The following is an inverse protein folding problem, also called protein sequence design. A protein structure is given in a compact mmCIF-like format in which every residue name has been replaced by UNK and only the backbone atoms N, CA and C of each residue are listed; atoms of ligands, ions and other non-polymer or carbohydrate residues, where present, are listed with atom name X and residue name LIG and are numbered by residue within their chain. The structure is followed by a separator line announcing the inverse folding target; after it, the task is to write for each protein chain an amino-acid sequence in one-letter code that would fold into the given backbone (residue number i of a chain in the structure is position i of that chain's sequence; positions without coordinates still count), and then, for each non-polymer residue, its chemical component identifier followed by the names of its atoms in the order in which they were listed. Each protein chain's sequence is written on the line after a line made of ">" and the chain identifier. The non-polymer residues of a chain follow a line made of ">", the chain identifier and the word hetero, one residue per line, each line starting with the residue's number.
data_IF_205499381676
#
_entry.id   IF_205499381676
#
_cell.length_a   1.000
_cell.length_b   1.000
_cell.length_c   1.000
_cell.angle_alpha   90.00
_cell.angle_beta   90.00
_cell.angle_gamma   90.00
#
_symmetry.space_group_name_H-M   'P 1'
#
loop_
_entity.id
_entity.type
_entity.pdbx_description
1 polymer ?
#
# COMPACT_ATOMS: atom_id res chain seq x y z
N UNK A 1 12.64 -15.27 -2.18
CA UNK A 1 13.34 -13.94 -2.39
C UNK A 1 12.14 -12.68 -2.14
N UNK A 2 12.41 -11.87 -1.34
CA UNK A 2 11.60 -10.97 -0.79
C UNK A 2 11.57 -9.93 -2.11
N UNK A 3 10.45 -9.55 -2.08
CA UNK A 3 10.50 -8.28 -3.26
C UNK A 3 10.92 -7.11 -2.62
N UNK A 4 11.42 -5.77 -3.09
CA UNK A 4 12.00 -4.67 -2.09
C UNK A 4 11.10 -3.98 -1.95
N UNK A 5 10.94 -2.80 -0.95
CA UNK A 5 9.87 -2.29 -0.77
C UNK A 5 9.52 -1.42 -1.84
N UNK A 6 8.14 -1.25 -1.95
CA UNK A 6 7.74 -0.73 -2.95
C UNK A 6 7.19 0.91 -2.19
N UNK A 7 7.64 2.13 -3.12
CA UNK A 7 7.17 3.06 -3.47
C UNK A 7 5.59 3.83 -3.63
N UNK A 8 5.08 2.70 -4.63
CA UNK A 8 4.09 2.91 -5.45
C UNK A 8 2.34 3.25 -5.05
N UNK A 9 1.27 3.24 -4.96
CA UNK A 9 0.25 3.00 -3.97
C UNK A 9 0.03 1.33 -3.94
N UNK A 10 -0.57 1.37 -3.28
CA UNK A 10 -1.31 -0.41 -3.35
C UNK A 10 -1.62 -1.19 -4.48
N UNK A 11 -2.60 -0.19 -5.51
CA UNK A 11 -3.11 -1.03 -6.33
C UNK A 11 -1.85 -1.28 -7.72
N UNK A 12 -0.48 -0.22 -7.51
CA UNK A 12 0.52 -0.57 -8.45
C UNK A 12 1.05 -1.56 -8.22
N UNK A 13 1.65 -1.22 -6.39
CA UNK A 13 2.48 -2.44 -6.17
C UNK A 13 2.05 -3.95 -6.14
N UNK A 14 0.88 -3.77 -6.17
CA UNK A 14 0.30 -5.39 -6.08
C UNK A 14 0.74 -5.86 -7.78
N UNK A 15 -0.24 -5.07 -8.62
CA UNK A 15 0.46 -5.41 -9.82
C UNK A 15 1.45 -5.58 -10.20
N UNK A 16 2.74 -4.73 -9.82
CA UNK A 16 4.36 -5.13 -10.30
C UNK A 16 4.35 -6.22 -9.07
N UNK A 17 4.03 -6.64 -7.79
CA UNK A 17 4.40 -7.85 -7.37
C UNK A 17 3.36 -8.91 -8.19
N UNK A 18 2.99 -8.91 -8.38
CA UNK A 18 2.22 -10.18 -9.51
C UNK A 18 2.74 -10.50 -10.62
N UNK A 19 3.54 -9.60 -11.61
CA UNK A 19 4.00 -9.57 -12.76
C UNK A 19 5.71 -10.07 -12.11
N UNK A 20 5.87 -9.81 -10.83
CA UNK A 20 7.46 -10.48 -10.84
C UNK A 20 7.21 -11.61 -10.12
N UNK A 21 6.28 -12.21 -9.71
CA UNK A 21 5.87 -13.34 -9.35
C UNK A 21 5.47 -13.98 -10.37
N UNK A 22 5.36 -14.21 -11.22
CA UNK A 22 4.43 -14.55 -12.65
C UNK A 22 3.52 -15.24 -11.92
N UNK A 23 2.26 -14.73 -11.19
CA UNK A 23 0.90 -14.44 -10.80
C UNK A 23 0.08 -13.73 -11.13
N UNK A 24 -1.02 -14.56 -11.28
CA UNK A 24 -2.45 -13.83 -11.63
C UNK A 24 -3.28 -13.56 -10.80
N UNK A 25 -4.25 -12.79 -10.29
CA UNK A 25 -5.01 -12.24 -9.64
C UNK A 25 -5.72 -13.52 -9.13
N UNK A 26 -6.29 -14.48 -9.80
CA UNK A 26 -6.70 -15.63 -10.01
C UNK A 26 -5.80 -16.70 -8.59
N UNK A 27 -4.92 -16.88 -9.44
CA UNK A 27 -3.76 -17.53 -8.76
C UNK A 27 -3.36 -16.77 -6.68
N UNK A 28 -3.54 -15.47 -6.86
CA UNK A 28 -3.41 -14.82 -5.45
C UNK A 28 -4.84 -15.19 -4.71
N UNK A 29 -6.21 -14.79 -5.22
CA UNK A 29 -7.42 -15.58 -4.51
C UNK A 29 -7.00 -16.85 -3.92
N UNK A 30 -7.15 -17.54 -4.95
CA UNK A 30 -6.42 -19.21 -4.44
C UNK A 30 -5.52 -19.19 -3.11
N UNK A 31 -4.68 -18.39 -2.94
CA UNK A 31 -3.83 -18.43 -2.04
C UNK A 31 -3.86 -17.58 -0.93
N UNK A 32 -4.94 -16.62 -0.73
CA UNK A 32 -5.21 -15.92 0.31
C UNK A 32 -6.57 -16.02 0.93
N UNK A 33 -7.38 -16.33 0.01
CA UNK A 33 -8.62 -16.63 -0.27
C UNK A 33 -9.68 -15.34 0.40
N UNK A 34 -9.37 -14.70 -0.74
CA UNK A 34 -9.89 -13.06 -0.86
C UNK A 34 -10.50 -13.33 -2.09
N UNK A 35 -11.57 -13.11 -2.55
CA UNK A 35 -12.21 -12.77 -3.75
C UNK A 35 -11.42 -12.26 -4.49
N UNK A 36 -11.25 -12.53 -5.99
CA UNK A 36 -11.28 -11.37 -7.42
C UNK A 36 -11.78 -10.21 -6.98
N UNK A 37 -12.86 -9.78 -7.10
CA UNK A 37 -13.57 -8.89 -6.86
C UNK A 37 -13.37 -7.89 -6.13
N UNK A 38 -13.26 -8.68 -4.81
CA UNK A 38 -12.69 -7.62 -3.52
C UNK A 38 -11.04 -7.27 -3.87
N UNK A 39 -10.34 -8.36 -4.57
CA UNK A 39 -8.57 -7.43 -4.54
C UNK A 39 -8.76 -6.29 -6.09
N UNK A 40 -9.70 -6.53 -7.01
CA UNK A 40 -10.09 -5.21 -7.71
C UNK A 40 -10.57 -3.96 -7.09
N UNK A 41 -11.27 -3.87 -6.55
CA UNK A 41 -11.98 -2.97 -5.44
C UNK A 41 -11.12 -2.32 -5.28
N UNK A 42 -9.96 -3.01 -4.45
CA UNK A 42 -9.14 -2.48 -3.61
C UNK A 42 -7.61 -1.78 -5.12
N UNK A 43 -7.39 -2.50 -5.85
CA UNK A 43 -6.85 -2.36 -7.04
C UNK A 43 -7.03 -0.56 -7.60
N UNK A 44 -8.10 -1.04 -7.71
CA UNK A 44 -9.29 0.13 -8.42
C UNK A 44 -9.33 1.33 -8.28
N UNK A 45 -9.21 1.44 -6.58
CA UNK A 45 -9.30 2.20 -5.74
C UNK A 45 -11.16 2.44 -5.46
N UNK A 46 -11.87 1.82 -6.21
CA UNK A 46 -13.22 1.85 -5.54
C UNK A 46 -13.85 1.70 -4.00
N UNK A 47 -13.05 0.50 -3.51
CA UNK A 47 -12.59 0.40 -2.28
C UNK A 47 -11.07 1.13 -1.75
N UNK A 48 -10.86 1.94 -0.28
CA UNK A 48 -9.97 3.07 0.26
C UNK A 48 -8.80 1.19 0.35
N UNK A 49 -7.86 1.63 0.41
CA UNK A 49 -7.12 0.77 0.84
C UNK A 49 -7.26 -0.22 1.68
N UNK A 50 -6.44 -1.87 1.52
CA UNK A 50 -6.77 -2.77 2.61
C UNK A 50 -6.22 -2.31 3.76
N UNK A 51 -6.90 -2.81 4.77
CA UNK A 51 -6.49 -2.69 6.07
C UNK A 51 -5.76 -3.97 6.71
N UNK A 52 -4.82 -4.07 7.85
CA UNK A 52 -3.65 -4.74 7.85
C UNK A 52 -3.83 -6.37 7.55
N UNK A 53 -5.48 -6.87 8.63
CA UNK A 53 -5.48 -8.21 8.29
C UNK A 53 -5.30 -8.42 6.55
N UNK A 54 -5.80 -7.65 5.83
CA UNK A 54 -6.43 -8.00 4.82
C UNK A 54 -5.09 -8.01 3.69
N UNK A 55 -3.96 -7.04 4.34
CA UNK A 55 -2.49 -6.31 3.79
C UNK A 55 -1.47 -7.83 3.83
N UNK A 56 -1.88 -8.06 5.11
CA UNK A 56 -0.95 -9.30 5.51
C UNK A 56 -1.31 -11.00 4.83
N UNK A 57 -2.82 -10.92 4.58
CA UNK A 57 -2.98 -12.70 4.22
C UNK A 57 -2.57 -12.34 2.55
N UNK A 58 -2.68 -10.61 1.85
CA UNK A 58 -2.50 -10.87 0.49
C UNK A 58 -0.80 -10.82 0.03
N UNK A 59 -0.13 -10.26 1.73
CA UNK A 59 1.46 -10.33 1.59
C UNK A 59 1.65 -11.78 1.35
N UNK A 60 1.24 -12.44 2.65
CA UNK A 60 1.31 -14.02 2.62
C UNK A 60 0.77 -14.99 0.97
N UNK A 61 0.16 -14.59 0.67
CA UNK A 61 -0.11 -15.08 -0.86
C UNK A 61 0.81 -14.93 -1.62
N UNK A 62 1.34 -13.70 -1.91
CA UNK A 62 2.28 -13.45 -3.00
C UNK A 62 3.72 -14.17 -1.87
N UNK A 63 3.76 -14.36 -0.70
CA UNK A 63 4.95 -14.73 -0.17
C UNK A 63 6.09 -13.43 -0.49
N UNK A 64 5.43 -12.18 0.32
CA UNK A 64 6.02 -11.34 0.34
C UNK A 64 5.98 -10.81 1.94
N UNK A 65 6.80 -9.83 2.48
CA UNK A 65 6.66 -9.42 3.50
C UNK A 65 5.49 -8.54 3.57
N UNK A 66 4.81 -7.86 4.81
CA UNK A 66 3.75 -6.84 4.14
C UNK A 66 4.01 -5.61 4.35
N UNK A 67 5.50 -5.28 4.65
CA UNK A 67 6.38 -3.77 4.57
C UNK A 67 6.86 -3.62 3.08
N UNK A 68 6.56 -4.80 2.28
CA UNK A 68 6.64 -4.40 0.78
C UNK A 68 5.93 -3.38 0.57
N UNK A 69 4.31 -2.95 0.96
CA UNK A 69 3.52 -2.66 0.61
C UNK A 69 3.51 -0.88 1.60
N UNK A 70 3.45 0.15 0.54
CA UNK A 70 3.94 1.47 1.48
C UNK A 70 2.94 1.93 2.72
N UNK A 71 1.36 1.50 2.55
CA UNK A 71 0.73 1.76 3.22
C UNK A 71 0.40 1.27 4.54
N UNK A 72 0.99 0.11 4.83
CA UNK A 72 1.63 -1.14 5.86
C UNK A 72 2.75 -0.20 6.73
N UNK A 73 3.60 0.38 6.03
CA UNK A 73 4.81 0.99 6.30
C UNK A 73 4.19 2.38 7.40
N UNK A 74 3.28 3.52 6.49
CA UNK A 74 2.28 4.29 6.90
C UNK A 74 2.35 3.95 8.08
N UNK A 75 1.32 3.12 8.42
CA UNK A 75 0.49 3.24 9.72
C UNK A 75 1.19 2.60 10.77
N UNK A 76 2.55 1.45 10.53
CA UNK A 76 3.21 1.41 11.35
C UNK A 76 4.04 2.96 12.06
N UNK A 77 4.54 3.75 11.17
CA UNK A 77 5.06 4.93 11.09
C UNK A 77 4.38 5.77 11.92
N UNK A 78 3.07 6.16 11.60
CA UNK A 78 1.87 6.80 12.82
C UNK A 78 1.85 6.14 13.71
N UNK A 79 2.07 5.05 14.13
CA UNK A 79 2.17 4.21 15.38
C UNK A 79 3.02 4.52 16.33
N UNK A 80 4.46 4.57 15.80
CA UNK A 80 5.76 4.59 16.13
C UNK A 80 5.79 6.43 16.55
N UNK A 81 5.10 7.50 15.56
CA UNK A 81 5.03 8.60 16.29
C UNK A 81 4.05 8.77 17.20
N UNK A 82 3.14 7.94 17.37
CA UNK A 82 2.31 8.62 18.22
C UNK A 82 2.89 7.69 19.46
N UNK A 83 3.78 6.54 19.98
CA UNK A 83 4.73 6.11 20.80
C UNK A 83 5.54 6.82 21.40
N UNK A 84 5.92 8.42 19.98
CA UNK A 84 7.47 9.02 20.32
C UNK A 84 6.65 10.61 20.45
N UNK A 85 6.38 11.28 20.86
CA UNK A 85 5.60 12.40 20.77
C UNK A 85 6.85 13.82 20.31
N UNK A 86 8.03 13.28 21.04
CA UNK A 86 9.15 14.37 20.79
C UNK A 86 9.88 14.27 19.14
N UNK A 87 9.52 13.24 18.19
CA UNK A 87 10.07 12.95 17.01
C UNK A 87 9.11 13.39 15.86
N UNK A 88 7.65 13.02 16.49
CA UNK A 88 6.41 13.45 16.38
C UNK A 88 6.63 15.17 16.05
N UNK A 89 6.88 16.02 17.12
CA UNK A 89 6.84 17.34 16.84
C UNK A 89 8.01 18.07 16.18
N UNK A 90 9.05 17.22 16.32
CA UNK A 90 10.27 17.71 16.00
C UNK A 90 10.21 17.72 14.49
N UNK A 91 9.66 16.58 13.72
CA UNK A 91 8.78 16.62 11.82
C UNK A 91 7.80 17.68 11.72
N UNK A 92 7.06 17.61 12.38
CA UNK A 92 6.21 18.85 12.41
C UNK A 92 6.28 20.02 12.63
N UNK A 93 7.26 20.21 13.27
CA UNK A 93 8.12 21.87 13.37
C UNK A 93 8.85 21.91 11.92
N UNK A 94 9.79 20.93 11.41
CA UNK A 94 10.15 21.28 10.30
C UNK A 94 9.67 20.81 8.88
N UNK A 95 8.57 20.37 8.98
CA UNK A 95 7.66 20.76 7.84
C UNK A 95 6.88 21.91 8.13
N UNK A 96 6.81 23.24 8.97
CA UNK A 96 5.97 23.99 9.01
C UNK A 96 7.18 25.07 8.55
N UNK A 97 8.41 24.82 9.11
CA UNK A 97 9.63 25.48 8.54
C UNK A 97 9.56 25.69 7.00
N UNK A 98 9.35 24.65 6.44
CA UNK A 98 9.34 23.98 4.88
C UNK A 98 10.53 23.50 4.45
N UNK A 99 11.29 22.80 5.72
CA UNK A 99 12.34 22.19 5.44
C UNK A 99 11.93 20.70 4.58
N UNK A 100 11.10 20.28 5.03
CA UNK A 100 10.68 18.93 4.25
C UNK A 100 9.89 19.73 3.43
N UNK A 101 9.99 18.42 2.13
CA UNK A 101 9.37 18.63 0.71
C UNK A 101 8.11 18.07 0.77
N UNK A 102 7.16 18.96 0.08
CA UNK A 102 5.49 18.84 0.11
C UNK A 102 5.11 17.43 -0.79
N UNK A 103 4.86 16.35 -0.60
CA UNK A 103 4.01 15.66 -1.42
C UNK A 103 2.86 16.13 -1.61
N UNK A 104 2.78 16.56 -3.03
CA UNK A 104 1.73 16.82 -3.95
C UNK A 104 0.78 15.46 -4.20
N UNK A 105 -0.91 15.45 -3.46
CA UNK A 105 -1.26 14.36 -3.72
C UNK A 105 -1.16 13.86 -4.95
N UNK A 106 -0.51 12.78 -5.48
CA UNK A 106 -1.08 12.62 -7.12
C UNK A 106 -2.55 12.60 -7.35
N UNK A 107 -3.16 13.54 -8.36
CA UNK A 107 -3.81 13.63 -9.49
C UNK A 107 -4.54 12.23 -9.33
N UNK A 108 -5.66 12.26 -8.59
CA UNK A 108 -6.88 10.80 -9.04
C UNK A 108 -6.75 10.47 -10.45
N UNK A 109 -6.04 9.48 -10.60
CA UNK A 109 -6.11 9.08 -12.22
C UNK A 109 -7.77 8.57 -12.37
N UNK A 110 -9.08 9.72 -12.60
CA UNK A 110 -10.28 9.60 -13.27
C UNK A 110 -9.78 8.38 -13.93
N UNK A 111 -10.95 7.23 -13.34
CA UNK A 111 -10.86 5.92 -14.58
C UNK A 111 -11.81 5.72 -15.60
N UNK A 112 -11.44 5.31 -16.57
CA UNK A 112 -11.69 5.60 -18.33
C UNK A 112 -13.08 5.72 -17.67
N UNK A 113 -14.23 6.25 -18.55
CA UNK A 113 -15.61 6.03 -18.46
C UNK A 113 -15.68 5.17 -19.62
N UNK A 114 -16.42 3.85 -19.02
CA UNK A 114 -16.85 2.47 -20.01
C UNK A 114 -17.17 3.27 -20.70
N UNK A 115 -17.26 3.30 -22.45
CA UNK A 115 -17.71 3.05 -23.09
C UNK A 115 -18.12 1.56 -23.81
#
# INVERSE_FOLDING_TARGET
>A
MSLPWSTRPFGDALRDALEAQGMSFRDLESRCLVPVGNLHDHVSGKRGVPGDDLMARIAGGLRVEPDHFREWRLRRLEEALIADPEMELWLSRRRLAGTLPTVRPAARRRAPDGG
#
